data_IF_071088651462
#
_entry.id   IF_071088651462
#
_cell.length_a   1.000
_cell.length_b   1.000
_cell.length_c   1.000
_cell.angle_alpha   90.00
_cell.angle_beta   90.00
_cell.angle_gamma   90.00
#
_symmetry.space_group_name_H-M   'P 1'
#
loop_
_entity.id
_entity.type
_entity.pdbx_description
1 polymer ?
#
# COMPACT_ATOMS: atom_id res chain seq x y z
N UNK A 1 -25.06 -27.62 -2.95
CA UNK A 1 -23.99 -28.53 -3.31
C UNK A 1 -22.85 -28.03 -2.31
N UNK A 2 -22.43 -28.80 -2.27
CA UNK A 2 -21.11 -28.98 -1.11
C UNK A 2 -19.84 -28.53 -1.91
N UNK A 3 -19.59 -26.91 -1.90
CA UNK A 3 -18.21 -26.52 -2.49
C UNK A 3 -17.23 -26.98 -1.71
N UNK A 4 -16.18 -27.95 -1.97
CA UNK A 4 -15.16 -28.80 -1.23
C UNK A 4 -14.42 -27.45 -1.56
N UNK A 5 -14.38 -26.20 -0.85
CA UNK A 5 -12.80 -25.30 -0.74
C UNK A 5 -12.26 -25.74 0.58
N UNK A 6 -11.08 -25.45 0.54
CA UNK A 6 -10.10 -25.00 1.96
C UNK A 6 -11.01 -23.96 2.72
N UNK A 7 -11.38 -23.93 3.91
CA UNK A 7 -11.97 -22.84 4.71
C UNK A 7 -11.90 -23.28 6.13
N UNK A 8 -10.37 -22.36 6.91
CA UNK A 8 -10.45 -23.02 8.15
C UNK A 8 -10.55 -21.82 9.06
N UNK A 9 -10.34 -22.25 10.42
CA UNK A 9 -9.64 -20.92 11.49
C UNK A 9 -8.05 -21.55 12.17
N UNK A 10 -7.52 -20.40 12.07
CA UNK A 10 -6.34 -20.30 12.65
C UNK A 10 -5.90 -19.43 13.65
N UNK A 11 -5.19 -19.61 14.69
CA UNK A 11 -4.67 -18.78 15.66
C UNK A 11 -3.65 -17.96 15.01
N UNK A 12 -3.75 -16.55 14.76
CA UNK A 12 -2.18 -15.60 14.09
C UNK A 12 -1.50 -15.09 15.33
N UNK A 13 -0.29 -15.22 14.35
CA UNK A 13 1.14 -14.94 15.57
C UNK A 13 2.07 -14.48 14.25
N UNK A 14 2.55 -13.16 14.85
CA UNK A 14 3.69 -12.21 13.34
C UNK A 14 4.83 -13.40 13.62
N UNK A 15 5.27 -13.41 12.32
CA UNK A 15 6.52 -13.83 11.84
C UNK A 15 7.69 -13.55 12.70
N UNK A 16 7.97 -12.81 13.71
CA UNK A 16 8.85 -12.45 14.61
C UNK A 16 8.69 -13.44 15.84
N UNK A 17 7.54 -14.62 15.99
CA UNK A 17 7.96 -15.57 16.38
C UNK A 17 8.52 -16.97 16.14
N UNK A 18 8.92 -17.04 14.81
CA UNK A 18 9.81 -17.65 14.15
C UNK A 18 11.06 -17.25 13.78
N UNK A 19 12.01 -17.93 13.63
CA UNK A 19 13.47 -17.67 12.90
C UNK A 19 13.44 -17.41 11.20
N UNK A 20 12.32 -16.52 10.69
CA UNK A 20 12.04 -16.55 9.44
C UNK A 20 11.67 -15.00 9.08
N UNK A 21 12.24 -13.45 10.00
CA UNK A 21 12.27 -12.43 9.99
C UNK A 21 11.98 -11.99 8.27
N UNK A 22 12.59 -12.14 7.47
CA UNK A 22 12.53 -11.60 6.06
C UNK A 22 11.26 -12.06 5.39
N UNK A 23 10.15 -12.75 6.55
CA UNK A 23 8.79 -13.09 5.83
C UNK A 23 7.78 -11.49 5.82
N UNK A 24 8.67 -10.72 6.59
CA UNK A 24 7.91 -9.47 6.90
C UNK A 24 8.31 -8.19 5.65
N UNK A 25 8.93 -8.84 4.50
CA UNK A 25 8.95 -7.97 3.44
C UNK A 25 8.33 -8.47 2.55
N UNK A 26 7.23 -9.45 2.76
CA UNK A 26 6.27 -9.49 1.67
C UNK A 26 4.85 -10.09 2.37
N UNK A 27 4.58 -10.74 1.68
CA UNK A 27 2.65 -10.92 1.92
C UNK A 27 2.21 -12.61 2.29
N UNK A 28 3.78 -13.12 2.16
CA UNK A 28 3.85 -14.66 2.56
C UNK A 28 3.53 -15.24 3.98
N UNK A 29 2.21 -16.42 4.02
CA UNK A 29 1.86 -17.06 4.67
C UNK A 29 2.50 -18.48 5.55
N UNK A 30 2.43 -18.75 6.80
CA UNK A 30 3.15 -19.68 7.01
C UNK A 30 1.80 -20.50 7.47
N UNK A 31 1.33 -21.64 7.14
CA UNK A 31 0.02 -22.84 7.87
C UNK A 31 0.64 -24.44 8.36
N UNK A 32 -0.10 -24.82 8.76
CA UNK A 32 0.27 -26.31 9.25
C UNK A 32 0.43 -26.75 8.15
N UNK A 33 0.75 -28.38 8.08
CA UNK A 33 0.95 -29.48 7.74
C UNK A 33 -0.41 -29.77 7.18
N UNK A 34 -1.11 -30.20 8.23
CA UNK A 34 -2.60 -30.57 7.87
C UNK A 34 -3.35 -29.42 6.86
N UNK A 35 -3.14 -28.48 6.72
CA UNK A 35 -3.84 -27.70 5.35
C UNK A 35 -3.36 -28.09 4.15
N UNK A 36 -2.08 -28.58 4.17
CA UNK A 36 -1.49 -28.86 2.74
C UNK A 36 -2.24 -30.24 2.04
N UNK A 37 -2.01 -30.87 3.66
CA UNK A 37 -3.35 -32.32 3.10
C UNK A 37 -4.28 -32.38 2.53
N UNK A 38 -4.86 -30.98 3.10
CA UNK A 38 -6.36 -30.75 2.56
C UNK A 38 -6.27 -29.78 1.09
N UNK A 39 -5.65 -29.25 0.85
CA UNK A 39 -5.57 -28.64 -0.51
C UNK A 39 -4.91 -29.50 -1.64
N UNK A 40 -4.26 -30.61 -0.90
CA UNK A 40 -3.76 -31.87 -2.13
C UNK A 40 -4.56 -32.58 -2.35
N UNK A 41 -5.70 -32.52 -1.53
CA UNK A 41 -7.19 -33.31 -2.04
C UNK A 41 -7.68 -32.57 -2.63
N UNK A 42 -8.13 -31.37 -2.65
CA UNK A 42 -8.53 -30.58 -3.26
C UNK A 42 -7.87 -30.02 -4.66
N UNK A 43 -6.62 -30.78 -5.09
CA UNK A 43 -6.01 -30.77 -6.40
C UNK A 43 -5.74 -29.18 -6.69
N UNK A 44 -5.87 -28.84 -5.48
CA UNK A 44 -5.43 -26.94 -5.71
C UNK A 44 -3.88 -26.59 -5.91
N UNK A 45 -3.55 -26.43 -7.27
CA UNK A 45 -2.65 -25.69 -8.44
C UNK A 45 -1.74 -24.56 -7.59
N UNK A 46 -0.73 -24.42 -7.79
CA UNK A 46 0.27 -23.22 -7.48
C UNK A 46 -0.52 -21.93 -8.49
N UNK A 47 -0.35 -20.83 -8.29
CA UNK A 47 -0.11 -20.07 -7.04
C UNK A 47 -1.08 -20.77 -5.76
N UNK A 48 -0.99 -20.71 -4.39
CA UNK A 48 -2.09 -21.02 -3.95
C UNK A 48 -2.28 -19.91 -3.26
N UNK A 49 -3.40 -19.45 -3.47
CA UNK A 49 -3.40 -18.14 -2.76
C UNK A 49 -4.92 -18.34 -1.88
N UNK A 50 -4.99 -17.05 -0.66
CA UNK A 50 -5.57 -17.17 0.61
C UNK A 50 -6.52 -15.85 0.63
N UNK A 51 -7.42 -15.97 1.06
CA UNK A 51 -8.52 -14.96 1.30
C UNK A 51 -8.23 -15.02 3.29
N UNK A 52 -7.72 -14.06 3.68
CA UNK A 52 -7.79 -14.27 5.16
C UNK A 52 -8.92 -12.68 5.49
N UNK A 53 -9.67 -13.12 6.28
CA UNK A 53 -10.88 -12.69 7.14
C UNK A 53 -10.61 -12.64 8.53
N UNK A 54 -11.01 -11.29 9.13
CA UNK A 54 -11.40 -11.28 9.96
C UNK A 54 -12.88 -10.69 10.93
N UNK A 55 -13.38 -11.76 10.94
CA UNK A 55 -15.11 -12.00 10.50
C UNK A 55 -15.32 -11.52 11.96
N UNK A 56 -15.00 -10.62 12.69
CA UNK A 56 -15.13 -9.90 13.98
C UNK A 56 -15.16 -8.51 13.69
N UNK A 57 -14.45 -7.90 12.91
CA UNK A 57 -14.50 -6.61 11.96
C UNK A 57 -14.58 -6.43 10.66
N UNK A 58 -15.21 -7.64 9.61
CA UNK A 58 -15.49 -7.38 8.86
C UNK A 58 -14.18 -7.31 7.87
N UNK A 59 -13.39 -7.43 8.09
CA UNK A 59 -12.24 -6.88 7.07
C UNK A 59 -11.14 -8.16 6.54
N UNK A 60 -11.44 -7.68 5.32
CA UNK A 60 -10.10 -9.17 4.46
C UNK A 60 -9.30 -8.72 3.84
N UNK A 61 -8.20 -9.72 3.89
CA UNK A 61 -7.14 -9.39 2.69
C UNK A 61 -6.45 -10.54 1.99
N UNK A 62 -5.83 -10.51 1.14
CA UNK A 62 -5.26 -11.88 0.83
C UNK A 62 -3.46 -12.14 0.33
N UNK A 63 -3.09 -13.52 0.95
CA UNK A 63 -2.18 -13.70 0.83
C UNK A 63 -1.65 -14.83 -0.02
N UNK A 64 -0.24 -15.10 -0.25
CA UNK A 64 0.34 -16.50 -0.48
C UNK A 64 0.60 -17.02 0.71
N UNK A 65 1.07 -18.37 0.50
CA UNK A 65 1.31 -19.27 1.63
C UNK A 65 3.05 -19.38 1.06
N UNK A 66 4.21 -19.53 1.83
CA UNK A 66 5.79 -19.74 1.66
C UNK A 66 5.94 -21.27 1.94
N UNK A 67 5.62 -21.97 3.11
CA UNK A 67 5.57 -23.12 3.15
C UNK A 67 4.43 -23.52 4.39
N UNK A 68 4.27 -25.03 5.00
CA UNK A 68 3.73 -25.76 5.52
C UNK A 68 3.95 -25.97 6.60
N UNK A 69 4.65 -24.71 7.82
CA UNK A 69 5.59 -25.73 8.81
C UNK A 69 5.21 -25.22 10.25
N UNK A 70 3.94 -24.24 10.14
CA UNK A 70 3.15 -23.78 11.42
C UNK A 70 2.45 -24.57 12.35
N UNK A 71 2.66 -24.81 13.54
CA UNK A 71 2.27 -25.41 14.33
C UNK A 71 0.74 -25.73 14.08
N UNK A 72 -0.08 -26.67 14.31
CA UNK A 72 -1.49 -27.44 13.99
C UNK A 72 -2.28 -26.24 14.97
N UNK A 73 -3.27 -26.02 13.86
CA UNK A 73 -4.31 -24.98 14.21
C UNK A 73 -3.93 -23.55 14.80
N UNK A 74 -2.29 -22.87 14.51
CA UNK A 74 -1.87 -21.92 14.45
C UNK A 74 -1.17 -21.17 12.41
N UNK A 75 -1.04 -19.98 12.36
CA UNK A 75 -0.91 -19.72 11.23
C UNK A 75 0.20 -18.10 11.66
N UNK A 76 1.44 -17.82 11.13
CA UNK A 76 2.49 -16.62 11.23
C UNK A 76 2.04 -16.50 10.03
N UNK A 77 2.32 -15.19 10.20
CA UNK A 77 2.11 -13.97 9.19
C UNK A 77 2.44 -12.48 9.22
N UNK A 78 3.01 -11.66 8.14
CA UNK A 78 3.83 -10.50 8.55
C UNK A 78 3.00 -9.82 9.58
N UNK A 79 3.57 -8.96 10.42
CA UNK A 79 2.64 -8.05 11.23
C UNK A 79 2.00 -6.76 10.46
N UNK A 80 2.72 -6.15 9.56
CA UNK A 80 1.91 -4.77 8.70
C UNK A 80 0.34 -5.74 8.13
N UNK A 81 0.47 -7.32 8.26
CA UNK A 81 -0.50 -7.65 7.55
C UNK A 81 -1.59 -7.76 9.06
N UNK A 82 -1.26 -8.45 9.47
CA UNK A 82 -2.39 -8.37 11.10
C UNK A 82 -2.44 -7.06 11.64
N UNK A 83 -1.99 -5.88 11.39
CA UNK A 83 -2.39 -4.74 11.50
C UNK A 83 -3.56 -4.08 10.34
N UNK A 84 -3.32 -4.42 8.95
CA UNK A 84 -4.29 -4.40 8.14
C UNK A 84 -5.28 -5.48 8.85
N UNK A 85 -4.91 -6.52 9.34
CA UNK A 85 -6.59 -7.16 9.53
C UNK A 85 -7.20 -6.94 10.81
N UNK A 86 -6.45 -5.90 11.76
CA UNK A 86 -7.17 -5.40 13.26
C UNK A 86 -7.29 -6.68 14.15
N UNK A 87 -6.04 -7.55 13.91
CA UNK A 87 -6.33 -8.83 14.73
C UNK A 87 -4.79 -8.66 15.93
N UNK A 88 -4.87 -8.94 17.32
CA UNK A 88 -4.13 -9.42 17.66
C UNK A 88 -3.50 -10.69 17.80
N UNK A 89 -1.68 -10.47 18.35
CA UNK A 89 -1.70 -12.12 18.39
C UNK A 89 -2.76 -13.11 19.22
N UNK A 90 -2.49 -14.14 18.16
CA UNK A 90 -3.33 -15.40 19.12
C UNK A 90 -5.02 -15.16 18.87
N UNK A 91 -5.17 -13.99 17.89
CA UNK A 91 -6.24 -14.17 17.28
C UNK A 91 -6.74 -14.91 16.46
N UNK A 92 -7.95 -15.24 16.32
CA UNK A 92 -8.63 -16.23 14.91
C UNK A 92 -9.05 -15.30 13.90
N UNK A 93 -8.60 -16.14 13.02
CA UNK A 93 -8.73 -15.77 11.16
C UNK A 93 -9.38 -16.85 10.75
N UNK A 94 -10.11 -16.44 9.94
CA UNK A 94 -10.70 -17.14 8.96
C UNK A 94 -9.22 -17.49 7.51
N UNK A 95 -9.24 -18.42 7.39
CA UNK A 95 -8.22 -18.64 5.97
C UNK A 95 -9.06 -19.79 4.82
N UNK A 96 -9.12 -18.85 3.68
CA UNK A 96 -9.77 -19.85 2.71
C UNK A 96 -8.95 -19.49 1.51
N UNK A 97 -8.99 -21.12 0.60
CA UNK A 97 -8.22 -20.83 -0.42
C UNK A 97 -9.42 -20.01 -1.33
N UNK A 98 -8.61 -19.04 -2.53
CA UNK A 98 -8.97 -18.72 -3.63
C UNK A 98 -8.53 -18.28 -4.92
N UNK A 99 -8.93 -18.28 -6.35
CA UNK A 99 -8.49 -18.05 -6.95
C UNK A 99 -8.55 -16.48 -7.64
N UNK A 100 -7.50 -15.80 -7.53
CA UNK A 100 -8.03 -14.49 -8.07
C UNK A 100 -7.22 -14.13 -9.22
N UNK A 101 -7.92 -13.18 -10.16
CA UNK A 101 -7.10 -12.81 -11.57
C UNK A 101 -6.34 -11.99 -11.63
N UNK A 102 -5.45 -12.04 -12.87
CA UNK A 102 -4.08 -11.43 -12.80
C UNK A 102 -4.47 -9.59 -13.02
N UNK A 103 -3.17 -8.81 -12.50
CA UNK A 103 -3.79 -7.23 -11.98
C UNK A 103 -3.11 -7.04 -13.23
N UNK A 104 -4.12 -6.80 -13.80
CA UNK A 104 -3.54 -5.57 -14.99
C UNK A 104 -2.90 -3.99 -14.77
N UNK A 105 -3.64 -3.74 -13.55
CA UNK A 105 -3.12 -2.25 -12.75
C UNK A 105 -3.45 -2.33 -11.46
N UNK A 106 -2.60 -1.61 -10.86
CA UNK A 106 -2.47 -1.24 -9.60
C UNK A 106 -2.38 0.23 -9.23
N UNK A 107 -2.84 0.73 -8.27
CA UNK A 107 -3.12 2.39 -7.78
C UNK A 107 -2.20 2.25 -6.65
N UNK A 108 -1.20 2.95 -5.88
CA UNK A 108 -0.84 2.73 -4.91
C UNK A 108 -0.30 4.39 -4.48
N UNK A 109 -0.63 4.40 -3.02
CA UNK A 109 -0.82 6.05 -2.21
C UNK A 109 0.50 5.58 -1.59
N UNK A 110 1.30 6.46 -1.59
CA UNK A 110 2.32 6.57 -0.33
C UNK A 110 2.13 6.86 0.70
N UNK A 111 2.35 6.68 2.53
CA UNK A 111 1.85 7.56 3.43
C UNK A 111 2.82 8.69 3.88
N UNK A 112 3.58 8.62 3.39
CA UNK A 112 4.93 9.96 3.62
C UNK A 112 5.34 10.14 2.10
N UNK A 113 5.97 11.37 1.99
CA UNK A 113 7.04 12.15 1.32
C UNK A 113 8.12 11.20 1.11
N UNK A 114 8.40 10.91 1.72
CA UNK A 114 10.04 10.28 1.95
C UNK A 114 9.92 9.14 0.94
N UNK A 115 9.15 8.62 0.85
CA UNK A 115 9.27 7.31 -0.60
C UNK A 115 9.18 7.97 -2.18
N UNK A 116 8.98 9.23 -1.78
CA UNK A 116 9.37 10.11 -3.60
C UNK A 116 10.90 10.58 -3.33
N UNK A 117 11.33 10.82 -2.29
CA UNK A 117 12.93 11.05 -2.15
C UNK A 117 13.78 9.94 -2.23
N UNK A 118 13.06 8.96 -2.76
CA UNK A 118 14.14 7.57 -3.39
C UNK A 118 14.59 7.51 -4.99
N UNK A 119 16.08 7.62 -5.27
CA UNK A 119 16.24 8.15 -6.17
C UNK A 119 15.79 7.33 -7.34
N UNK A 120 15.41 6.09 -6.97
CA UNK A 120 14.80 5.28 -8.05
C UNK A 120 13.37 4.36 -7.27
N UNK A 121 12.36 5.30 -7.05
CA UNK A 121 11.00 4.30 -6.55
C UNK A 121 10.63 2.90 -7.77
N UNK A 122 10.57 3.50 -8.50
CA UNK A 122 10.01 2.58 -9.63
C UNK A 122 10.88 0.92 -9.42
N UNK A 123 12.48 1.03 -9.55
CA UNK A 123 13.11 0.17 -9.28
C UNK A 123 12.85 -1.04 -7.77
N UNK A 124 12.67 0.04 -7.00
CA UNK A 124 12.36 -0.79 -5.06
C UNK A 124 11.15 -1.25 -5.74
N UNK A 125 10.00 -0.57 -6.03
CA UNK A 125 8.67 -1.03 -5.92
C UNK A 125 9.00 -2.57 -6.61
N UNK A 126 9.37 -2.41 -8.09
CA UNK A 126 9.50 -3.75 -8.85
C UNK A 126 10.67 -4.81 -7.88
N UNK A 127 11.31 -4.70 -7.81
CA UNK A 127 12.26 -5.44 -6.72
C UNK A 127 11.39 -6.12 -5.54
N UNK A 128 10.88 -4.60 -4.95
CA UNK A 128 9.64 -5.85 -3.49
C UNK A 128 8.78 -6.53 -3.79
N UNK A 129 8.32 -5.84 -4.75
CA UNK A 129 6.25 -6.50 -5.26
C UNK A 129 7.00 -7.97 -5.32
N UNK A 130 8.00 -8.85 -5.78
CA UNK A 130 8.72 -9.82 -6.30
C UNK A 130 8.14 -10.63 -5.16
N UNK A 131 8.54 -10.47 -3.84
CA UNK A 131 7.68 -11.09 -2.64
C UNK A 131 6.43 -10.97 -2.43
N UNK A 132 5.81 -10.48 -2.58
CA UNK A 132 4.07 -10.20 -2.79
C UNK A 132 3.49 -11.23 -4.14
N UNK A 133 2.54 -11.64 -3.54
CA UNK A 133 1.71 -12.60 -4.54
C UNK A 133 0.31 -12.21 -4.57
N UNK A 134 -0.35 -11.16 -3.81
CA UNK A 134 -1.44 -10.88 -3.74
C UNK A 134 -1.38 -9.07 -3.84
N UNK A 135 -2.87 -8.05 -4.35
CA UNK A 135 -2.80 -7.15 -3.80
C UNK A 135 -4.23 -6.66 -3.82
N UNK A 136 -4.90 -6.39 -2.67
CA UNK A 136 -6.43 -5.91 -2.15
C UNK A 136 -6.67 -4.66 -1.80
N UNK A 137 -7.60 -4.03 -2.55
CA UNK A 137 -7.90 -2.61 -2.17
C UNK A 137 -7.89 -2.26 -0.79
N UNK A 138 -7.91 -1.50 -0.28
CA UNK A 138 -7.93 -1.10 1.20
C UNK A 138 -7.02 -1.37 2.15
N UNK A 139 -6.17 -2.43 1.85
CA UNK A 139 -4.66 -3.25 2.73
C UNK A 139 -3.75 -1.90 2.61
N UNK A 140 -3.08 -1.61 3.57
CA UNK A 140 -1.57 -0.74 3.62
C UNK A 140 0.01 -1.65 3.74
N UNK A 141 0.45 -1.98 2.52
CA UNK A 141 1.01 -2.43 2.31
C UNK A 141 2.66 -1.98 2.93
N UNK A 142 3.48 -2.75 3.70
CA UNK A 142 4.69 -2.32 3.90
C UNK A 142 5.93 -2.65 2.92
N UNK A 143 6.99 -1.72 2.27
CA UNK A 143 7.91 -2.15 1.33
C UNK A 143 9.45 -1.34 2.15
N UNK A 144 9.70 -2.82 2.22
CA UNK A 144 11.62 -2.47 3.45
C UNK A 144 12.45 -2.02 2.46
N UNK A 145 13.31 -0.92 2.43
CA UNK A 145 14.03 -0.44 1.33
C UNK A 145 15.15 0.61 2.76
N UNK A 146 16.77 0.41 2.26
CA UNK A 146 17.39 0.96 3.05
C UNK A 146 16.94 1.27 4.42
N UNK A 147 16.95 0.06 5.31
CA UNK A 147 16.74 -0.32 6.23
C UNK A 147 15.25 0.55 6.75
N UNK A 148 14.73 1.53 5.50
CA UNK A 148 13.22 1.72 6.09
C UNK A 148 12.00 1.36 5.11
N UNK A 149 10.90 1.35 6.46
CA UNK A 149 9.77 0.74 6.68
C UNK A 149 9.23 1.68 5.65
N UNK A 150 8.30 1.84 4.46
CA UNK A 150 7.61 2.48 3.44
C UNK A 150 6.14 2.11 3.16
N UNK A 151 5.06 2.44 3.72
CA UNK A 151 3.76 1.97 3.95
C UNK A 151 3.49 2.52 2.75
N UNK A 152 2.35 1.70 1.58
CA UNK A 152 1.68 2.39 0.46
C UNK A 152 0.41 1.53 1.33
N UNK A 153 -0.70 3.12 0.96
CA UNK A 153 -2.25 2.12 0.43
C UNK A 153 -2.44 1.77 -0.77
N UNK A 154 -3.16 0.59 -0.81
CA UNK A 154 -3.37 -0.10 -2.16
C UNK A 154 -5.18 1.16 -2.44
N UNK A 155 -5.05 1.71 -3.56
CA UNK A 155 -6.35 2.41 -3.73
C UNK A 155 -7.18 1.72 -4.93
N UNK A 156 -6.66 1.58 -5.89
CA UNK A 156 -7.23 0.43 -6.61
C UNK A 156 -6.56 -0.80 -7.31
N UNK A 157 -7.23 -1.69 -7.95
CA UNK A 157 -6.80 -2.72 -8.28
C UNK A 157 -7.39 -3.20 -9.65
N UNK A 158 -7.22 -3.71 -10.98
CA UNK A 158 -8.16 -3.93 -11.74
C UNK A 158 -7.49 -5.45 -12.26
N UNK A 159 -8.77 -6.51 -12.03
CA UNK A 159 -10.00 -6.40 -12.69
C UNK A 159 -11.10 -6.56 -11.74
N UNK A 160 -10.48 -6.60 -10.59
CA UNK A 160 -11.13 -6.88 -9.21
C UNK A 160 -10.54 -6.45 -8.26
N UNK A 161 -11.01 -6.06 -6.85
CA UNK A 161 -10.95 -5.77 -5.90
C UNK A 161 -9.66 -6.36 -5.32
N UNK A 162 -9.52 -7.36 -5.54
CA UNK A 162 -7.93 -8.33 -5.08
C UNK A 162 -7.66 -9.07 -6.27
N UNK A 163 -6.33 -8.72 -6.55
CA UNK A 163 -5.78 -9.80 -7.82
C UNK A 163 -4.60 -10.20 -7.59
N UNK A 164 -3.95 -11.37 -8.15
CA UNK A 164 -2.49 -12.42 -8.04
C UNK A 164 -1.44 -11.51 -9.13
N UNK A 165 -0.23 -10.68 -8.81
CA UNK A 165 0.80 -9.88 -8.45
C UNK A 165 1.96 -10.85 -9.55
N UNK A 166 1.89 -12.23 -8.83
CA UNK A 166 3.08 -13.36 -9.17
C UNK A 166 3.12 -13.50 -10.69
N UNK A 167 3.86 -13.23 -11.73
CA UNK A 167 4.63 -13.58 -12.98
C UNK A 167 4.03 -12.34 -13.89
N UNK A 168 3.40 -11.30 -13.08
CA UNK A 168 2.50 -10.36 -14.04
C UNK A 168 2.86 -8.92 -14.59
N UNK A 169 2.97 -8.70 -15.72
CA UNK A 169 3.29 -7.20 -15.75
C UNK A 169 2.22 -6.44 -15.50
N UNK A 170 1.96 -6.22 -14.27
CA UNK A 170 0.92 -5.28 -13.70
C UNK A 170 1.40 -3.26 -14.24
N UNK A 171 0.72 -2.38 -14.65
CA UNK A 171 0.97 -1.33 -14.85
C UNK A 171 0.52 -1.05 -13.32
N UNK A 172 1.25 -0.16 -12.84
CA UNK A 172 1.90 0.69 -11.69
C UNK A 172 1.26 2.16 -11.50
N UNK A 173 0.26 2.87 -11.38
CA UNK A 173 0.19 4.08 -10.67
C UNK A 173 0.34 4.70 -9.74
N UNK A 174 0.91 6.07 -9.29
CA UNK A 174 0.87 6.69 -8.14
C UNK A 174 0.31 7.81 -7.78
N UNK A 175 -0.12 7.67 -6.63
CA UNK A 175 -1.16 9.09 -6.31
C UNK A 175 -0.20 9.81 -4.90
N UNK A 176 -0.41 11.17 -5.26
CA UNK A 176 0.31 12.47 -3.90
C UNK A 176 0.40 11.55 -2.81
N UNK A 177 1.08 11.69 -1.69
CA UNK A 177 1.34 10.85 -0.72
C UNK A 177 0.28 11.29 0.36
N UNK A 178 -0.30 10.36 1.44
CA UNK A 178 -1.32 10.79 1.90
C UNK A 178 -0.86 12.23 3.34
N UNK A 179 0.76 12.42 3.68
CA UNK A 179 0.99 14.00 4.13
C UNK A 179 1.20 14.90 3.43
N UNK A 180 0.90 14.75 1.82
CA UNK A 180 1.05 15.97 1.03
C UNK A 180 0.24 17.17 1.46
N UNK A 181 1.29 18.19 2.01
CA UNK A 181 0.51 20.00 2.00
C UNK A 181 0.73 20.57 1.12
N UNK A 182 0.01 21.12 0.24
CA UNK A 182 0.65 22.14 -1.11
C UNK A 182 1.09 23.40 -0.57
N UNK A 183 1.85 23.52 -0.95
CA UNK A 183 2.78 24.57 -0.86
C UNK A 183 1.91 25.95 -0.91
N UNK A 184 1.76 27.02 -0.11
CA UNK A 184 0.83 27.99 -0.17
C UNK A 184 1.58 28.78 -1.08
N UNK A 185 0.03 29.46 -2.08
CA UNK A 185 1.03 30.14 -2.84
C UNK A 185 1.36 31.46 -2.75
N UNK A 186 3.02 31.71 -2.87
CA UNK A 186 3.69 32.89 -2.29
C UNK A 186 2.28 33.93 -2.88
N UNK A 187 2.18 34.50 -2.22
CA UNK A 187 1.41 35.59 -2.06
C UNK A 187 2.24 36.68 -2.71
N UNK A 188 1.89 36.69 -4.83
CA UNK A 188 2.50 37.96 -4.79
C UNK A 188 2.48 39.05 -3.90
N UNK A 189 3.59 39.32 -3.82
CA UNK A 189 4.15 40.99 -3.22
C UNK A 189 4.09 41.97 -4.23
N UNK A 190 2.60 42.39 -5.00
CA UNK A 190 2.69 43.44 -5.50
C UNK A 190 2.50 44.92 -4.93
N UNK A 191 3.65 45.02 -4.22
CA UNK A 191 3.82 46.38 -3.87
C UNK A 191 4.83 47.23 -4.70
N UNK A 192 3.21 47.86 -5.61
CA UNK A 192 4.14 48.81 -6.58
C UNK A 192 4.61 50.28 -5.80
N UNK A 193 5.92 50.31 -6.19
CA UNK A 193 6.45 51.27 -5.34
C UNK A 193 5.78 52.63 -5.81
N UNK A 194 5.50 53.33 -5.10
CA UNK A 194 5.00 55.11 -5.39
C UNK A 194 6.51 55.55 -6.18
N UNK A 195 6.34 56.41 -7.33
CA UNK A 195 7.38 57.04 -8.27
C UNK A 195 7.27 58.11 -7.57
N UNK A 196 8.69 58.64 -6.91
CA UNK A 196 8.62 59.97 -6.26
C UNK A 196 8.25 61.11 -7.30
N UNK A 197 7.12 62.34 -7.25
CA UNK A 197 7.63 63.16 -8.02
C UNK A 197 7.49 64.60 -7.41
N UNK A 198 9.16 64.93 -7.52
CA UNK A 198 9.58 66.46 -6.90
C UNK A 198 9.50 67.36 -8.02
N UNK A 199 8.51 68.20 -8.21
CA UNK A 199 8.64 69.32 -9.27
C UNK A 199 8.24 70.39 -7.96
N UNK A 200 9.02 71.44 -7.68
CA UNK A 200 9.11 72.55 -7.18
C UNK A 200 7.64 73.99 -7.71
N UNK A 201 7.19 73.94 -7.38
CA UNK A 201 6.16 74.64 -7.46
C UNK A 201 7.16 76.22 -6.75
N UNK A 202 7.12 77.56 -8.08
CA UNK A 202 7.67 78.47 -7.96
C UNK A 202 6.84 79.58 -8.76
N UNK A 203 6.26 80.77 -8.22
CA UNK A 203 5.13 81.21 -8.44
C UNK A 203 5.10 82.43 -9.33
N UNK A 204 4.10 83.15 -10.15
CA UNK A 204 3.65 84.18 -10.36
C UNK A 204 4.67 84.65 -11.75
N UNK A 205 3.83 85.19 -13.07
CA UNK A 205 2.96 86.37 -12.63
C UNK A 205 2.52 86.34 -14.52
N UNK A 206 1.34 87.42 -15.00
CA UNK A 206 0.73 88.02 -15.60
C UNK A 206 0.77 87.75 -17.53
N UNK A 207 -0.64 88.01 -17.47
CA UNK A 207 -1.34 88.86 -18.80
C UNK A 207 -1.53 87.98 -20.12
N UNK A 208 -2.23 88.11 -21.27
CA UNK A 208 -2.90 88.14 -21.95
C UNK A 208 -2.35 89.28 -22.73
N UNK A 209 -2.24 88.76 -24.47
CA UNK A 209 -3.02 89.88 -25.14
C UNK A 209 -2.94 88.78 -27.02
N UNK A 210 -3.90 89.15 -27.10
CA UNK A 210 -4.75 88.40 -28.49
C UNK A 210 -3.84 89.58 -29.34
N UNK A 211 -3.10 89.10 -30.72
CA UNK A 211 -2.81 89.62 -31.92
C UNK A 211 -2.19 89.40 -32.78
#
# INVERSE_FOLDING_TARGET
>A
MNIYRFDEHYRVYPVSFCDKAHLEDGDKILLPPSALETLARLHIEYPMLFRVTNEGVERSSHCGVLEFSAPEGSCYMPYWMMQNLFVKEGGILNVQNVSLPKATFVKLRPQSQDFLDISNPRAVLEGSLRTFSCMTVGDTICLKYNNKNYMLDVREVKPAPAACIIETDCEVDFESPADYVPPVPAAANTAAQPVPSDVPYGGSTLLCVVC
#
